data_IF_398296686575
#
_entry.id   IF_398296686575
#
_cell.length_a   1.000
_cell.length_b   1.000
_cell.length_c   1.000
_cell.angle_alpha   90.00
_cell.angle_beta   90.00
_cell.angle_gamma   90.00
#
_symmetry.space_group_name_H-M   'P 1'
#
loop_
_entity.id
_entity.type
_entity.pdbx_description
1 polymer ?
#
# COMPACT_ATOMS: atom_id res chain seq x y z
N UNK A 1 19.40 10.57 5.53
CA UNK A 1 19.55 10.76 4.38
C UNK A 1 19.10 8.77 3.71
N UNK A 2 20.28 7.96 4.33
CA UNK A 2 20.17 6.86 3.84
C UNK A 2 18.88 6.11 3.82
N UNK A 3 17.59 6.40 5.34
CA UNK A 3 16.50 5.59 5.31
C UNK A 3 15.68 6.44 3.42
N UNK A 4 15.93 8.10 3.56
CA UNK A 4 14.92 8.55 2.54
C UNK A 4 15.17 8.03 1.25
N UNK A 5 16.65 7.49 0.82
CA UNK A 5 17.00 6.67 -0.78
C UNK A 5 16.62 5.45 -0.48
N UNK A 6 16.93 4.87 0.56
CA UNK A 6 15.98 3.32 0.03
C UNK A 6 14.74 3.38 0.44
N UNK A 7 13.80 4.20 1.03
CA UNK A 7 12.13 4.55 0.32
C UNK A 7 12.27 4.80 -0.82
N UNK A 8 12.94 6.11 -1.54
CA UNK A 8 13.18 6.64 -3.24
C UNK A 8 13.46 4.79 -3.74
N UNK A 9 14.10 4.48 -3.08
CA UNK A 9 14.90 3.36 -4.41
C UNK A 9 13.46 2.19 -4.37
N UNK A 10 12.98 1.98 -3.03
CA UNK A 10 11.96 0.77 -2.95
C UNK A 10 10.68 1.05 -4.08
N UNK A 11 10.21 2.75 -4.02
CA UNK A 11 8.71 3.48 -4.73
C UNK A 11 9.35 3.57 -5.91
N UNK A 12 11.03 3.66 -6.72
CA UNK A 12 11.40 3.11 -7.98
C UNK A 12 10.81 2.08 -8.50
N UNK A 13 10.98 0.99 -7.54
CA UNK A 13 10.96 -0.44 -8.56
C UNK A 13 9.51 -0.84 -8.52
N UNK A 14 8.83 -0.36 -7.36
CA UNK A 14 7.15 -0.64 -7.61
C UNK A 14 6.61 0.35 -8.54
N UNK A 15 6.98 1.83 -8.85
CA UNK A 15 6.20 2.47 -10.22
C UNK A 15 6.81 1.93 -11.50
N UNK A 16 7.85 1.43 -11.46
CA UNK A 16 8.30 0.99 -12.53
C UNK A 16 7.26 -0.68 -12.88
N UNK A 17 7.16 -1.12 -12.19
CA UNK A 17 6.12 -2.19 -12.64
C UNK A 17 5.01 -2.17 -12.42
N UNK A 18 4.08 -1.04 -11.43
CA UNK A 18 2.90 -0.46 -12.14
C UNK A 18 2.99 0.00 -12.95
N UNK A 19 3.97 1.05 -13.91
CA UNK A 19 3.80 1.19 -15.19
C UNK A 19 3.88 0.46 -16.43
N UNK A 20 4.66 -0.70 -15.75
CA UNK A 20 4.67 -2.14 -17.22
C UNK A 20 3.65 -2.94 -16.78
N UNK A 21 2.94 -2.79 -15.91
CA UNK A 21 1.26 -3.53 -15.95
C UNK A 21 0.27 -3.05 -16.12
N UNK A 22 -0.01 -1.67 -16.20
CA UNK A 22 -1.15 -0.82 -16.23
C UNK A 22 -0.76 0.44 -16.92
N UNK A 23 0.49 0.74 -17.87
CA UNK A 23 0.80 1.77 -18.32
C UNK A 23 0.33 2.81 -18.28
N UNK A 24 0.43 3.40 -16.57
CA UNK A 24 -0.08 4.27 -15.92
C UNK A 24 0.79 4.68 -15.16
N UNK A 25 0.92 6.15 -14.96
CA UNK A 25 2.82 6.86 -13.87
C UNK A 25 1.83 6.90 -12.56
N UNK A 26 2.36 6.02 -11.39
CA UNK A 26 1.52 6.36 -10.54
C UNK A 26 2.33 7.37 -9.83
N UNK A 27 1.35 8.02 -8.78
CA UNK A 27 1.94 8.93 -8.16
C UNK A 27 2.95 8.28 -6.57
N UNK A 28 3.63 9.00 -6.14
CA UNK A 28 4.31 8.53 -5.05
C UNK A 28 4.29 9.08 -3.46
N UNK A 29 4.59 9.01 -2.68
CA UNK A 29 4.60 10.03 -1.51
C UNK A 29 5.47 9.49 -0.57
N UNK A 30 6.04 9.95 -0.01
CA UNK A 30 6.82 9.60 1.23
C UNK A 30 6.17 10.60 2.73
N UNK A 31 5.95 10.29 3.62
CA UNK A 31 5.64 10.76 4.49
C UNK A 31 6.27 10.13 5.74
N UNK A 32 6.70 11.30 6.67
CA UNK A 32 7.03 10.81 8.23
C UNK A 32 6.19 11.23 8.80
N UNK A 33 6.20 10.24 9.93
CA UNK A 33 5.09 10.90 11.16
C UNK A 33 4.06 9.23 11.88
N UNK A 34 3.59 9.70 12.24
CA UNK A 34 2.30 8.20 12.90
C UNK A 34 2.14 7.98 11.31
N UNK A 35 2.37 6.53 11.53
CA UNK A 35 1.52 6.13 10.13
C UNK A 35 -0.25 6.03 9.06
N UNK A 36 -1.16 5.97 10.40
CA UNK A 36 -2.20 5.94 10.89
C UNK A 36 -2.33 7.54 10.47
N UNK A 37 -2.13 8.43 11.17
CA UNK A 37 -2.28 9.97 10.44
C UNK A 37 -1.98 10.19 9.38
N UNK A 38 -0.41 9.70 8.81
CA UNK A 38 -0.08 9.91 7.80
C UNK A 38 -1.26 9.45 6.75
N UNK A 39 -1.33 8.39 6.42
CA UNK A 39 -2.38 7.78 5.26
C UNK A 39 -3.45 8.24 5.88
N UNK A 40 -4.29 8.33 6.71
CA UNK A 40 -5.41 9.52 6.90
C UNK A 40 -5.47 10.65 5.89
N UNK A 41 -4.38 11.64 6.39
CA UNK A 41 -4.03 12.92 5.61
C UNK A 41 -3.70 12.64 4.12
N UNK A 42 -3.21 11.44 3.84
CA UNK A 42 -3.28 11.59 2.72
C UNK A 42 -4.60 11.10 1.27
N UNK A 43 -5.33 10.86 2.49
CA UNK A 43 -6.97 10.37 2.00
C UNK A 43 -7.80 11.25 1.52
N UNK A 44 -7.65 12.47 3.01
CA UNK A 44 -8.63 13.71 3.07
C UNK A 44 -7.81 14.33 2.33
N UNK A 45 -6.14 14.93 2.22
CA UNK A 45 -5.69 15.47 1.15
C UNK A 45 -5.83 15.33 -0.76
N UNK A 46 -6.26 13.91 -0.93
CA UNK A 46 -6.47 13.42 -1.87
C UNK A 46 -7.99 12.57 -2.25
N UNK A 47 -9.01 13.56 -2.59
CA UNK A 47 -10.10 12.77 -2.19
C UNK A 47 -10.83 11.80 -3.90
N UNK A 48 -9.60 11.81 -4.70
CA UNK A 48 -9.67 10.72 -5.85
C UNK A 48 -9.27 9.80 -5.32
N UNK A 49 -8.67 9.34 -4.03
CA UNK A 49 -8.70 7.75 -3.26
C UNK A 49 -9.39 7.27 -3.22
N UNK A 50 -9.87 6.15 -3.70
CA UNK A 50 -11.06 5.22 -3.10
C UNK A 50 -10.74 4.00 -2.46
N UNK A 51 -9.93 3.79 -2.45
CA UNK A 51 -9.55 2.43 -1.64
C UNK A 51 -8.38 2.61 -1.00
N UNK A 52 -7.94 1.44 -0.18
CA UNK A 52 -6.41 1.61 0.55
C UNK A 52 -6.21 -0.19 0.53
N UNK A 53 -5.23 -0.33 -0.16
CA UNK A 53 -4.66 -1.59 -0.42
C UNK A 53 -3.68 -2.06 0.09
N UNK A 54 -3.55 -3.24 0.68
CA UNK A 54 -2.30 -3.70 1.60
C UNK A 54 -1.95 -4.74 1.34
N UNK A 55 -0.49 -5.37 0.95
CA UNK A 55 -0.23 -6.50 0.61
C UNK A 55 0.31 -7.16 2.14
N UNK A 56 -0.35 -8.51 2.80
CA UNK A 56 -0.26 -9.30 3.78
C UNK A 56 0.75 -10.07 3.67
N UNK A 57 1.87 -10.77 4.46
CA UNK A 57 2.60 -11.89 4.31
C UNK A 57 1.94 -12.70 5.14
N UNK A 58 1.86 -14.15 4.18
CA UNK A 58 1.33 -15.32 4.61
C UNK A 58 2.50 -16.09 5.65
N UNK A 59 3.75 -15.32 5.54
CA UNK A 59 4.71 -16.36 6.25
C UNK A 59 4.70 -16.05 7.79
N UNK A 60 5.72 -16.56 8.56
CA UNK A 60 5.79 -16.61 9.93
C UNK A 60 6.30 -15.19 10.78
N UNK A 61 6.89 -14.39 9.85
CA UNK A 61 6.64 -12.89 10.19
C UNK A 61 5.40 -12.06 10.40
N UNK A 62 4.29 -12.96 9.83
CA UNK A 62 3.02 -12.47 9.97
C UNK A 62 2.72 -11.53 9.18
N UNK A 63 1.71 -10.30 9.06
CA UNK A 63 1.21 -10.06 7.70
C UNK A 63 1.78 -8.54 7.61
N UNK A 64 2.88 -8.09 8.39
CA UNK A 64 3.69 -6.89 8.65
C UNK A 64 3.08 -5.82 9.17
N UNK A 65 3.75 -5.25 9.70
CA UNK A 65 3.41 -4.15 10.77
C UNK A 65 1.68 -2.98 10.27
N UNK A 66 2.36 -2.33 8.78
CA UNK A 66 1.40 -1.70 8.40
C UNK A 66 -0.14 -2.36 8.32
N UNK A 67 0.18 -3.45 7.75
CA UNK A 67 -1.14 -4.57 7.86
C UNK A 67 -1.76 -4.69 9.80
N UNK A 68 -0.96 -5.07 10.10
CA UNK A 68 -1.56 -5.29 11.33
C UNK A 68 -2.04 -3.88 12.40
N UNK A 69 -1.19 -2.86 11.76
CA UNK A 69 -1.75 -1.58 12.49
C UNK A 69 -2.64 -0.91 12.34
N UNK A 70 -3.37 -0.91 10.53
CA UNK A 70 -4.56 -0.54 10.23
C UNK A 70 -5.56 -1.69 10.12
N UNK A 71 -5.32 -3.00 10.45
CA UNK A 71 -6.16 -3.78 10.94
C UNK A 71 -6.69 -3.98 13.07
N UNK A 72 -5.99 -2.92 13.36
CA UNK A 72 -6.78 -2.17 14.58
C UNK A 72 -7.69 -1.21 14.58
N UNK A 73 -7.68 -0.35 13.66
CA UNK A 73 -8.16 0.87 13.23
C UNK A 73 -9.01 0.91 12.13
N UNK A 74 -9.32 -0.19 11.56
CA UNK A 74 -10.17 -0.43 10.50
C UNK A 74 -11.42 0.26 10.13
N UNK A 75 -12.53 0.30 11.57
CA UNK A 75 -13.23 0.86 11.13
C UNK A 75 -12.90 2.14 10.92
N UNK A 76 -11.85 3.10 11.48
CA UNK A 76 -11.72 4.38 11.25
C UNK A 76 -11.64 5.03 9.85
N UNK A 77 -10.97 4.15 8.71
CA UNK A 77 -11.20 4.88 7.48
C UNK A 77 -12.20 5.40 6.26
N UNK A 78 -12.31 6.26 5.96
CA UNK A 78 -13.14 7.04 5.02
C UNK A 78 -13.32 6.12 3.71
N UNK A 79 -12.48 5.02 3.31
CA UNK A 79 -12.44 4.37 2.20
C UNK A 79 -12.17 3.10 2.44
N UNK A 80 -12.86 2.07 1.35
CA UNK A 80 -12.94 0.65 1.83
C UNK A 80 -10.87 0.38 2.06
N UNK A 81 -10.90 -0.26 3.03
CA UNK A 81 -10.18 -1.51 3.27
C UNK A 81 -9.40 -2.65 2.68
N UNK A 82 -8.38 -2.87 1.59
CA UNK A 82 -8.58 -4.27 0.92
C UNK A 82 -7.45 -4.88 1.44
N UNK A 83 -6.89 -6.28 1.90
CA UNK A 83 -6.09 -7.24 2.59
C UNK A 83 -5.79 -8.09 1.27
N UNK A 84 -4.44 -8.38 0.50
CA UNK A 84 -4.22 -8.47 -0.43
C UNK A 84 -3.58 -10.01 -0.20
N UNK A 85 -3.08 -10.97 0.15
CA UNK A 85 -2.28 -12.22 0.45
C UNK A 85 -0.91 -11.73 -0.65
N UNK A 86 0.29 -12.03 0.17
CA UNK A 86 1.42 -12.02 -0.54
C UNK A 86 1.55 -12.97 -1.08
N UNK A 87 0.95 -14.22 -1.22
CA UNK A 87 1.40 -15.59 -2.04
C UNK A 87 0.46 -15.97 -3.57
N UNK A 88 -0.39 -14.96 -3.10
CA UNK A 88 -1.20 -14.86 -4.58
C UNK A 88 -0.62 -14.77 -6.01
N UNK A 89 -0.63 -16.11 -6.61
CA UNK A 89 -0.07 -15.77 -8.06
C UNK A 89 -0.61 -14.56 -9.35
N UNK A 90 0.08 -13.80 -9.92
CA UNK A 90 -0.54 -13.43 -11.21
C UNK A 90 -2.21 -13.89 -11.34
N UNK A 91 -2.41 -15.26 -11.95
CA UNK A 91 -3.11 -15.87 -12.21
C UNK A 91 -4.37 -16.02 -11.16
N UNK A 92 -4.41 -16.31 -9.84
CA UNK A 92 -5.67 -15.94 -8.60
C UNK A 92 -5.75 -14.45 -8.91
N UNK A 93 -5.15 -13.45 -8.94
CA UNK A 93 -5.42 -12.20 -9.11
C UNK A 93 -6.25 -11.94 -10.30
N UNK A 94 -5.88 -12.44 -11.55
CA UNK A 94 -6.56 -12.18 -12.86
C UNK A 94 -8.30 -12.93 -12.60
N UNK A 95 -8.30 -14.07 -12.18
CA UNK A 95 -9.32 -15.02 -11.79
C UNK A 95 -10.36 -13.93 -10.83
N UNK A 96 -10.16 -13.38 -10.33
CA UNK A 96 -11.10 -12.18 -9.34
C UNK A 96 -11.66 -10.73 -10.75
N UNK A 97 -10.67 -10.66 -11.36
CA UNK A 97 -11.69 -9.69 -12.56
C UNK A 97 -12.45 -10.15 -13.33
#
# INVERSE_FOLDING_TARGET
AEAYEEANTALDRAAGRANGIAAITPERAIREGDPIEQILAAIDEDNDIAMLVLAANPGAEGPGPLVVLVAKTVGSFPVPVMIVPGDLADADVDALS
#
